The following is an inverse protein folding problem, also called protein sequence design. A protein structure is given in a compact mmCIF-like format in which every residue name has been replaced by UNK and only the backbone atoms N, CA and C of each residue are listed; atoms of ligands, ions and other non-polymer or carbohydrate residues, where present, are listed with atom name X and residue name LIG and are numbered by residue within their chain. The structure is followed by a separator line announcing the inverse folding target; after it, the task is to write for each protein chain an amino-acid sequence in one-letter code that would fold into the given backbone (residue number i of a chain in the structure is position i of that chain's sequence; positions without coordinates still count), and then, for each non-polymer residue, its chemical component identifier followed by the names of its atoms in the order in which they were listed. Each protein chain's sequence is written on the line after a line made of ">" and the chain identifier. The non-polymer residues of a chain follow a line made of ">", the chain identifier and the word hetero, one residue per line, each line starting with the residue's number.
data_IF_595454932109
#
_entry.id   IF_595454932109
#
_cell.length_a   1.000
_cell.length_b   1.000
_cell.length_c   1.000
_cell.angle_alpha   90.00
_cell.angle_beta   90.00
_cell.angle_gamma   90.00
#
_symmetry.space_group_name_H-M   'P 1'
#
loop_
_entity.id
_entity.type
_entity.pdbx_description
1 polymer ?
#
# COMPACT_ATOMS: atom_id res chain seq x y z
N UNK A 1 29.06 34.15 5.26
CA UNK A 1 28.84 35.43 6.03
C UNK A 1 29.45 35.25 7.07
N UNK A 2 30.10 34.52 8.29
CA UNK A 2 31.09 34.79 9.18
C UNK A 2 32.50 35.40 8.55
N UNK A 3 32.63 34.35 7.54
CA UNK A 3 33.96 34.80 7.02
C UNK A 3 34.07 36.16 6.11
N UNK A 4 32.94 36.35 5.62
CA UNK A 4 33.22 38.28 5.06
C UNK A 4 33.23 39.15 5.70
N UNK A 5 32.80 38.79 7.60
CA UNK A 5 32.48 40.12 8.70
C UNK A 5 33.95 39.81 8.98
N UNK A 6 34.81 38.67 8.94
CA UNK A 6 36.22 38.16 9.68
C UNK A 6 36.68 39.21 8.81
N UNK A 7 37.23 39.00 7.01
CA UNK A 7 37.65 40.00 6.21
C UNK A 7 37.52 41.24 5.95
N UNK A 8 36.28 41.54 6.28
CA UNK A 8 36.01 43.05 6.76
C UNK A 8 36.45 43.84 8.42
N UNK A 9 36.28 42.89 8.84
CA UNK A 9 37.40 43.21 10.12
C UNK A 9 38.96 43.60 10.33
N UNK A 10 39.37 42.41 9.22
CA UNK A 10 41.10 42.24 8.93
C UNK A 10 41.15 43.91 8.20
N UNK A 11 40.37 43.79 7.14
CA UNK A 11 40.17 45.46 5.97
C UNK A 11 40.70 46.52 7.23
N UNK A 12 39.41 46.58 7.93
CA UNK A 12 39.01 47.91 8.52
C UNK A 12 40.48 47.81 9.67
N UNK A 13 41.09 46.88 9.81
CA UNK A 13 42.53 46.50 10.73
C UNK A 13 43.46 47.02 9.98
N UNK A 14 43.50 46.66 9.25
CA UNK A 14 45.12 47.15 8.03
C UNK A 14 44.98 48.54 7.27
N UNK A 15 43.72 48.83 6.81
CA UNK A 15 43.50 50.51 6.76
C UNK A 15 43.74 51.39 7.87
N UNK A 16 43.44 51.21 9.32
CA UNK A 16 44.00 51.97 10.70
C UNK A 16 45.66 51.65 10.57
N UNK A 17 46.14 50.79 9.88
CA UNK A 17 47.80 50.44 10.47
C UNK A 17 48.23 51.35 9.03
N UNK A 18 47.43 51.34 8.02
CA UNK A 18 48.53 52.24 7.10
C UNK A 18 48.04 53.84 7.07
N UNK A 19 46.72 54.01 7.56
CA UNK A 19 46.34 55.91 7.92
C UNK A 19 47.57 56.28 8.70
N UNK A 20 47.65 55.16 9.75
CA UNK A 20 48.90 55.52 11.08
C UNK A 20 50.08 55.59 10.47
N UNK A 21 50.65 54.58 9.18
CA UNK A 21 51.87 54.61 9.04
C UNK A 21 52.27 56.01 7.60
N UNK A 22 51.47 55.91 7.42
CA UNK A 22 51.05 56.86 6.18
C UNK A 22 51.52 58.70 7.06
N UNK A 23 50.90 58.54 7.93
CA UNK A 23 50.66 60.20 9.13
C UNK A 23 51.89 60.20 9.58
N UNK A 24 52.74 59.05 10.04
CA UNK A 24 54.14 58.70 10.39
C UNK A 24 54.89 59.73 9.23
N UNK A 25 54.84 59.02 7.57
CA UNK A 25 55.53 59.00 6.42
C UNK A 25 55.22 61.07 6.86
N UNK A 26 54.09 61.25 6.57
CA UNK A 26 54.00 62.81 6.86
C UNK A 26 54.98 63.49 7.63
N UNK A 27 54.62 63.37 8.86
CA UNK A 27 55.52 63.75 10.08
C UNK A 27 57.33 63.74 9.76
N UNK A 28 57.61 62.94 9.51
CA UNK A 28 58.93 62.71 9.07
C UNK A 28 59.37 63.29 8.36
N UNK A 29 58.48 63.71 6.95
CA UNK A 29 58.76 64.51 5.82
C UNK A 29 58.51 65.87 6.62
N UNK A 30 58.26 66.00 7.03
CA UNK A 30 57.88 67.80 7.89
C UNK A 30 59.24 67.96 8.56
N UNK A 31 59.40 66.88 9.72
CA UNK A 31 61.05 67.18 10.36
C UNK A 31 62.04 67.15 9.68
N UNK A 32 62.39 66.78 8.42
CA UNK A 32 62.94 66.67 7.61
C UNK A 32 63.12 68.13 6.78
N UNK A 33 61.77 68.78 6.32
CA UNK A 33 61.85 70.37 5.97
C UNK A 33 62.10 71.19 6.62
N UNK A 34 61.99 70.61 8.31
CA UNK A 34 62.18 71.80 9.16
C UNK A 34 64.06 71.84 9.37
N UNK A 35 64.57 70.45 9.44
CA UNK A 35 66.29 70.35 9.58
C UNK A 35 66.54 71.14 8.19
N UNK A 36 65.99 70.95 6.92
CA UNK A 36 66.76 71.42 5.91
C UNK A 36 66.37 73.34 5.58
N UNK A 37 65.53 73.63 6.40
CA UNK A 37 65.34 75.23 6.58
C UNK A 37 66.36 75.94 7.89
N UNK A 38 66.47 75.25 8.34
CA UNK A 38 67.47 75.49 10.15
C UNK A 38 68.70 75.42 9.23
N UNK A 39 69.10 74.69 8.82
CA UNK A 39 70.63 73.99 7.84
C UNK A 39 70.97 75.09 6.90
N UNK A 40 70.18 75.67 6.22
CA UNK A 40 69.89 76.67 4.92
C UNK A 40 70.11 78.27 5.89
N UNK A 41 68.88 78.69 6.82
CA UNK A 41 69.22 79.65 7.74
C UNK A 41 70.78 79.75 8.69
N UNK A 42 71.46 78.69 9.06
CA UNK A 42 72.58 78.37 9.96
C UNK A 42 73.68 78.63 8.47
N UNK A 43 73.13 78.55 7.52
CA UNK A 43 74.37 78.54 6.08
C UNK A 43 74.84 80.29 5.87
N UNK A 44 73.02 80.86 5.96
CA UNK A 44 73.00 82.18 5.14
C UNK A 44 73.93 82.69 6.39
N UNK A 45 73.68 82.75 7.65
CA UNK A 45 74.25 83.63 8.48
C UNK A 45 75.71 83.52 8.47
N UNK A 46 76.07 82.35 8.77
CA UNK A 46 77.89 82.14 8.23
C UNK A 46 78.56 82.53 6.73
N UNK A 47 77.31 82.97 5.61
CA UNK A 47 77.85 83.75 4.36
C UNK A 47 78.05 85.01 4.51
N UNK A 48 76.44 85.80 5.70
CA UNK A 48 76.59 87.37 6.29
C UNK A 48 77.95 87.88 6.56
N UNK A 49 78.51 86.75 7.75
CA UNK A 49 79.73 87.18 8.46
C UNK A 49 80.48 86.79 8.07
N UNK A 50 80.93 86.45 6.99
CA UNK A 50 81.86 86.28 6.18
C UNK A 50 82.18 87.07 5.18
N UNK A 51 81.21 88.24 5.06
CA UNK A 51 81.22 89.34 3.89
C UNK A 51 81.22 90.61 4.78
N UNK A 52 81.40 90.87 6.16
CA UNK A 52 81.89 92.27 7.36
C UNK A 52 82.97 93.20 6.21
N UNK A 53 82.14 93.90 5.51
CA UNK A 53 83.16 95.28 4.56
C UNK A 53 84.27 95.49 5.33
N UNK A 54 85.10 95.79 4.76
CA UNK A 54 86.38 96.20 5.23
C UNK A 54 86.44 97.85 5.59
N UNK A 55 86.38 97.84 7.08
CA UNK A 55 86.57 99.20 7.74
C UNK A 55 87.58 99.67 7.70
N UNK A 56 87.52 100.93 7.00
CA UNK A 56 88.83 101.58 6.82
C UNK A 56 89.83 101.76 8.05
N UNK A 57 90.62 101.20 7.12
CA UNK A 57 92.14 101.22 8.75
C UNK A 57 92.66 103.07 8.68
N UNK A 58 92.57 103.89 9.08
CA UNK A 58 93.12 105.02 9.97
C UNK A 58 93.44 105.03 11.18
N UNK A 59 94.01 104.29 11.91
CA UNK A 59 94.34 105.22 13.32
C UNK A 59 95.65 103.92 13.61
N UNK A 60 96.53 104.31 14.01
CA UNK A 60 98.01 103.88 14.70
C UNK A 60 97.29 103.87 16.47
N UNK A 61 98.04 102.75 17.13
CA UNK A 61 98.90 102.63 18.30
C UNK A 61 98.31 101.98 19.02
N UNK A 62 99.37 100.97 19.86
CA UNK A 62 99.42 100.39 21.51
C UNK A 62 99.59 98.99 20.92
N UNK A 63 100.20 98.01 21.29
CA UNK A 63 101.20 96.70 21.24
C UNK A 63 99.70 95.85 22.46
N UNK A 64 98.54 96.48 22.78
CA UNK A 64 97.56 95.65 23.21
C UNK A 64 96.60 95.15 22.34
N UNK A 65 96.28 95.83 21.02
CA UNK A 65 95.72 95.61 19.62
C UNK A 65 95.65 93.68 19.37
N UNK A 66 97.38 93.38 19.21
CA UNK A 66 97.46 91.83 19.00
C UNK A 66 96.92 91.19 19.62
N UNK A 67 96.86 91.18 20.62
CA UNK A 67 96.25 90.35 21.81
C UNK A 67 94.30 90.39 21.04
N UNK A 68 93.98 91.67 21.60
CA UNK A 68 92.73 91.55 21.15
C UNK A 68 92.03 90.57 19.53
N UNK A 69 92.85 90.73 18.42
CA UNK A 69 92.81 90.47 17.42
C UNK A 69 92.83 88.46 17.60
N UNK A 70 94.01 88.00 18.56
CA UNK A 70 94.31 87.00 19.06
C UNK A 70 93.13 86.35 19.42
N UNK A 71 92.13 87.17 20.42
CA UNK A 71 91.20 86.54 20.95
C UNK A 71 89.95 86.64 20.14
N UNK A 72 89.98 87.39 19.07
CA UNK A 72 89.17 87.72 18.34
C UNK A 72 88.99 86.17 16.83
N UNK A 73 89.85 86.17 16.87
CA UNK A 73 90.42 84.68 15.86
C UNK A 73 89.81 83.61 16.74
N UNK A 74 90.57 83.15 17.87
CA UNK A 74 90.04 82.32 18.34
C UNK A 74 88.49 81.70 18.98
N UNK A 75 87.96 83.13 19.14
CA UNK A 75 86.43 83.14 19.45
C UNK A 75 85.78 82.62 18.45
N UNK A 76 86.00 83.43 16.88
CA UNK A 76 86.01 82.84 15.47
C UNK A 76 86.15 81.66 15.16
N UNK A 77 87.46 80.94 15.30
CA UNK A 77 87.85 79.40 15.27
C UNK A 77 86.90 78.27 15.68
N UNK A 78 86.79 78.63 17.47
CA UNK A 78 85.58 78.00 18.12
C UNK A 78 84.83 77.89 17.44
N UNK A 79 83.69 79.41 17.10
CA UNK A 79 82.90 79.32 16.81
C UNK A 79 82.30 78.43 15.19
N UNK A 80 83.09 78.98 14.79
CA UNK A 80 83.59 78.41 13.34
C UNK A 80 83.44 76.44 13.73
N UNK A 81 84.39 76.24 14.40
CA UNK A 81 84.62 74.20 14.95
C UNK A 81 83.25 74.23 15.51
N UNK A 82 82.41 74.98 16.42
CA UNK A 82 81.52 74.54 16.78
C UNK A 82 79.71 74.61 15.62
N UNK A 83 79.80 75.23 14.88
CA UNK A 83 79.01 75.22 13.41
C UNK A 83 79.19 73.88 12.63
N UNK A 84 80.54 73.43 12.77
CA UNK A 84 80.80 72.73 11.51
C UNK A 84 79.88 71.58 12.46
N UNK A 85 80.47 71.09 13.77
CA UNK A 85 79.59 70.25 14.09
C UNK A 85 78.12 70.25 14.20
N UNK A 86 78.03 71.75 14.53
CA UNK A 86 76.17 71.42 14.26
C UNK A 86 75.42 70.97 13.07
N UNK A 87 76.68 71.40 12.35
CA UNK A 87 76.07 70.94 10.87
C UNK A 87 75.89 69.75 10.40
N UNK A 88 77.30 68.63 11.11
CA UNK A 88 77.42 67.76 11.05
C UNK A 88 76.38 66.76 11.63
N UNK A 89 76.19 66.95 12.62
CA UNK A 89 74.90 66.58 13.47
C UNK A 89 73.58 66.23 12.87
N UNK A 90 73.18 67.44 12.08
CA UNK A 90 71.80 67.93 11.33
C UNK A 90 72.21 67.54 9.91
N UNK A 91 73.32 66.87 9.59
CA UNK A 91 73.55 65.96 8.54
C UNK A 91 73.20 64.19 8.72
N UNK A 92 73.78 63.79 9.65
CA UNK A 92 73.45 62.79 10.67
C UNK A 92 71.99 62.63 10.63
N UNK A 93 71.62 63.69 11.39
CA UNK A 93 70.08 62.97 11.63
C UNK A 93 69.16 63.19 10.25
N UNK A 94 69.60 64.10 9.44
CA UNK A 94 68.95 64.10 7.76
C UNK A 94 69.02 62.81 7.33
N UNK A 95 69.79 62.33 7.38
CA UNK A 95 70.13 60.78 6.22
C UNK A 95 69.59 59.72 7.57
N UNK A 96 69.57 59.60 8.50
CA UNK A 96 68.77 59.36 9.65
C UNK A 96 67.08 58.85 8.79
N UNK A 97 66.71 60.61 8.68
CA UNK A 97 64.79 60.21 8.64
C UNK A 97 64.73 60.17 6.94
N UNK A 98 66.06 60.51 6.13
CA UNK A 98 65.99 59.65 4.62
C UNK A 98 65.74 58.37 5.07
N UNK A 99 66.97 57.33 5.51
CA UNK A 99 66.58 55.92 5.39
C UNK A 99 65.32 55.38 5.98
N UNK A 100 64.68 55.90 7.09
CA UNK A 100 63.62 56.05 7.60
C UNK A 100 62.44 56.68 6.88
N UNK A 101 62.56 57.42 5.79
CA UNK A 101 61.68 57.53 4.93
C UNK A 101 61.34 56.97 3.77
N UNK A 102 62.51 56.46 3.95
CA UNK A 102 62.38 55.26 2.77
C UNK A 102 62.04 53.98 3.25
N UNK A 103 61.90 53.66 4.70
CA UNK A 103 61.66 52.05 5.12
C UNK A 103 60.01 52.55 5.04
N UNK A 104 59.50 53.45 5.24
CA UNK A 104 57.63 53.79 5.79
C UNK A 104 57.39 53.90 4.16
N UNK A 105 58.29 53.99 3.49
CA UNK A 105 56.97 54.40 2.17
C UNK A 105 57.09 52.80 1.59
N UNK A 106 58.33 51.58 1.44
CA UNK A 106 58.40 50.62 1.63
C UNK A 106 57.02 49.82 2.51
N UNK A 107 57.16 50.16 3.58
CA UNK A 107 55.98 49.50 4.76
C UNK A 107 54.15 50.25 3.84
N UNK A 108 54.02 51.46 3.58
CA UNK A 108 53.03 51.64 2.88
C UNK A 108 52.31 50.90 1.96
N UNK A 109 53.36 51.18 0.76
CA UNK A 109 53.62 50.03 -0.46
C UNK A 109 52.81 48.87 -0.57
N UNK A 110 53.45 48.21 0.57
CA UNK A 110 53.17 46.89 1.13
C UNK A 110 51.64 46.53 1.82
N UNK A 111 51.42 47.68 2.32
CA UNK A 111 50.25 47.87 2.91
C UNK A 111 49.01 47.68 2.06
N UNK A 112 49.17 48.79 0.97
CA UNK A 112 48.10 48.76 -0.25
C UNK A 112 48.05 47.44 -0.95
N UNK A 113 49.06 47.25 -1.27
CA UNK A 113 49.18 45.68 -1.94
C UNK A 113 48.50 44.93 -1.02
N UNK A 114 48.58 44.90 0.09
CA UNK A 114 47.69 43.73 0.84
C UNK A 114 45.93 44.21 1.32
N UNK A 115 46.16 45.67 0.91
CA UNK A 115 44.67 46.03 1.23
C UNK A 115 43.93 45.58 -0.02
N UNK A 116 44.52 46.20 -1.20
CA UNK A 116 43.94 45.93 -2.65
C UNK A 116 43.50 44.15 -2.33
N UNK A 117 44.55 43.45 -2.09
CA UNK A 117 43.99 42.61 -1.71
C UNK A 117 43.30 41.55 -0.78
N UNK A 118 43.09 41.87 0.36
CA UNK A 118 41.66 41.71 1.22
C UNK A 118 40.41 42.45 0.41
N UNK A 119 40.55 43.59 -0.06
CA UNK A 119 39.24 44.17 -0.79
C UNK A 119 38.81 43.07 -2.07
N UNK A 120 38.91 42.44 -2.88
CA UNK A 120 39.23 41.90 -3.87
C UNK A 120 38.46 40.50 -3.22
N UNK A 121 38.90 39.59 -2.21
CA UNK A 121 38.74 38.94 -1.39
C UNK A 121 37.30 38.99 -0.56
N UNK A 122 37.56 40.08 -0.26
CA UNK A 122 35.59 40.48 0.53
C UNK A 122 35.06 40.41 -0.49
N UNK A 123 35.18 41.23 -1.90
CA UNK A 123 33.93 41.53 -3.33
C UNK A 123 33.79 40.15 -3.31
N UNK A 124 34.74 38.95 -4.10
CA UNK A 124 34.50 37.72 -4.09
C UNK A 124 33.53 36.90 -3.61
N UNK A 125 34.07 36.92 -1.82
CA UNK A 125 32.90 36.32 -0.99
C UNK A 125 32.26 36.53 -0.63
N UNK A 126 31.38 37.43 -0.69
CA UNK A 126 30.76 38.74 -1.09
C UNK A 126 29.25 38.21 -2.37
N UNK A 127 30.22 38.05 -3.48
CA UNK A 127 29.48 37.40 -4.43
C UNK A 127 28.95 35.87 -4.14
N UNK A 128 30.27 35.69 -3.87
CA UNK A 128 29.64 33.41 -3.50
C UNK A 128 28.31 33.58 -2.39
N UNK A 129 28.21 34.64 -1.45
CA UNK A 129 27.41 34.63 -0.41
C UNK A 129 25.87 35.31 -1.01
N UNK A 130 26.11 36.28 -2.20
CA UNK A 130 24.46 36.14 -2.88
C UNK A 130 23.90 35.11 -3.69
N UNK A 131 24.74 34.41 -4.13
CA UNK A 131 24.89 33.27 -5.45
C UNK A 131 24.09 32.22 -4.34
N UNK A 132 24.62 31.95 -3.26
CA UNK A 132 24.35 31.25 -1.95
C UNK A 132 22.43 31.26 -1.57
N UNK A 133 22.60 32.49 -1.00
CA UNK A 133 21.42 33.08 -1.16
C UNK A 133 19.99 33.24 -2.00
N UNK A 134 20.38 33.07 -3.00
CA UNK A 134 20.15 32.86 -4.44
C UNK A 134 19.12 31.77 -4.32
N UNK A 135 20.34 30.66 -4.47
CA UNK A 135 20.28 28.99 -4.58
C UNK A 135 19.12 28.81 -3.63
N UNK A 136 19.62 29.45 -1.84
CA UNK A 136 18.59 29.16 -1.11
C UNK A 136 17.03 29.59 -0.90
N UNK A 137 17.06 30.76 -1.36
CA UNK A 137 15.77 31.13 -1.84
C UNK A 137 15.09 30.29 -3.09
N UNK A 138 15.78 29.42 -3.93
CA UNK A 138 15.14 28.39 -4.95
C UNK A 138 14.47 27.34 -4.18
N UNK A 139 15.73 26.80 -3.21
CA UNK A 139 15.59 25.54 -3.12
C UNK A 139 14.33 25.57 -2.07
N UNK A 140 13.61 27.08 -1.39
CA UNK A 140 13.05 27.11 -0.19
C UNK A 140 11.58 26.93 -0.75
N UNK A 141 11.51 27.43 -2.16
CA UNK A 141 10.86 27.37 -3.02
C UNK A 141 10.01 26.00 -3.43
N UNK A 142 10.89 25.36 -4.19
CA UNK A 142 10.97 23.84 -4.48
C UNK A 142 9.98 23.09 -3.14
N UNK A 143 10.88 23.76 -1.94
CA UNK A 143 9.95 22.57 -1.12
C UNK A 143 9.07 22.77 -0.65
N UNK A 144 8.46 24.20 -0.72
CA UNK A 144 7.25 25.18 -0.79
C UNK A 144 6.12 24.19 -1.72
N UNK A 145 6.29 24.20 -3.07
CA UNK A 145 5.86 23.44 -4.29
C UNK A 145 5.62 21.98 -3.90
N UNK A 146 6.49 21.29 -3.37
CA UNK A 146 6.68 19.52 -3.16
C UNK A 146 5.95 19.47 -1.73
N UNK A 147 5.79 20.35 -0.50
CA UNK A 147 4.79 20.00 0.13
C UNK A 147 3.41 20.53 -0.12
N UNK A 148 3.25 21.22 -0.90
CA UNK A 148 2.28 21.50 -1.28
C UNK A 148 1.26 20.42 -2.17
N UNK A 149 1.77 19.86 -2.90
CA UNK A 149 1.64 18.72 -3.65
C UNK A 149 1.50 17.45 -2.80
N UNK A 150 2.34 17.07 -1.73
CA UNK A 150 2.14 16.13 -0.97
C UNK A 150 1.13 16.46 0.19
N UNK A 151 0.59 17.55 0.62
CA UNK A 151 -0.73 17.97 1.41
C UNK A 151 -1.30 17.32 0.29
N UNK A 152 -1.66 18.07 -0.70
CA UNK A 152 -3.01 17.63 -1.86
C UNK A 152 -2.90 16.07 -1.98
N UNK A 153 -1.97 15.21 -2.48
CA UNK A 153 -2.29 13.81 -2.88
C UNK A 153 -2.54 13.18 -0.97
N UNK A 154 -2.24 13.37 -0.13
CA UNK A 154 -2.63 13.21 1.53
C UNK A 154 -3.95 13.08 1.53
N UNK A 155 -4.48 14.44 0.84
CA UNK A 155 -6.22 14.63 0.92
C UNK A 155 -7.06 14.02 -0.05
N UNK A 156 -6.43 13.50 -1.61
CA UNK A 156 -6.96 12.79 -2.60
C UNK A 156 -6.79 11.41 -1.85
N UNK A 157 -5.70 11.21 -1.40
CA UNK A 157 -5.97 9.53 -0.68
C UNK A 157 -6.93 9.37 0.12
N UNK A 158 -7.06 10.48 1.03
CA UNK A 158 -8.22 10.11 2.36
C UNK A 158 -9.77 10.06 1.13
N UNK A 159 -9.92 11.03 0.45
CA UNK A 159 -11.24 11.02 -0.39
C UNK A 159 -11.76 9.44 -1.63
N UNK A 160 -10.26 8.62 -1.85
CA UNK A 160 -10.35 7.78 -2.82
C UNK A 160 -10.44 6.73 -1.57
N UNK A 161 -10.19 6.73 0.32
CA UNK A 161 -10.20 5.37 1.01
C UNK A 161 -11.97 5.80 1.13
N UNK A 162 -12.47 7.31 1.48
CA UNK A 162 -13.93 7.00 1.54
C UNK A 162 -14.81 6.50 0.50
N UNK A 163 -14.25 6.50 -0.71
CA UNK A 163 -15.40 6.26 -1.75
C UNK A 163 -15.06 4.83 -1.93
N UNK A 164 -13.77 3.79 -1.13
CA UNK A 164 -13.68 2.98 -1.53
C UNK A 164 -14.62 2.27 -0.48
N UNK A 165 -14.59 2.70 0.90
CA UNK A 165 -15.26 2.34 2.10
C UNK A 165 -16.83 2.36 1.73
N UNK A 166 -17.34 2.97 1.17
CA UNK A 166 -18.80 3.38 0.32
C UNK A 166 -19.33 2.06 -0.39
N UNK A 167 -18.18 2.35 -1.54
CA UNK A 167 -18.42 0.95 -2.48
C UNK A 167 -18.62 -0.51 -2.12
N UNK A 168 -17.61 -0.82 -0.97
CA UNK A 168 -17.74 -1.77 -0.33
C UNK A 168 -18.90 -2.11 0.61
N UNK A 169 -19.40 -1.09 1.50
CA UNK A 169 -20.59 -1.16 1.92
C UNK A 169 -21.65 -1.23 1.08
N UNK A 170 -21.94 -0.62 -0.39
CA UNK A 170 -22.86 -0.98 -1.23
C UNK A 170 -22.67 -2.26 -1.83
N UNK A 171 -21.72 -2.93 -1.93
CA UNK A 171 -21.45 -4.20 -2.18
C UNK A 171 -21.94 -5.27 -1.04
N UNK A 172 -21.98 -5.29 0.21
CA UNK A 172 -22.16 -5.96 1.41
C UNK A 172 -23.86 -5.87 0.95
N UNK A 173 -23.94 -4.42 1.25
CA UNK A 173 -25.34 -4.39 0.80
C UNK A 173 -25.67 -5.48 -0.10
N UNK A 174 -25.50 -5.06 -1.27
CA UNK A 174 -26.22 -5.97 -2.20
C UNK A 174 -25.80 -7.69 -2.29
N UNK A 175 -24.73 -7.90 -1.40
CA UNK A 175 -24.43 -9.11 -1.46
C UNK A 175 -25.75 -9.94 -0.12
N UNK A 176 -25.82 -8.98 0.68
CA UNK A 176 -26.85 -9.49 1.50
C UNK A 176 -28.42 -9.62 1.00
N UNK A 177 -28.76 -8.50 0.42
CA UNK A 177 -30.00 -8.45 -0.33
C UNK A 177 -29.96 -10.01 -1.61
N UNK A 178 -29.15 -10.35 -1.98
CA UNK A 178 -29.08 -11.60 -2.89
C UNK A 178 -29.03 -12.55 -1.95
N UNK A 179 -28.71 -12.83 -0.53
CA UNK A 179 -28.58 -14.24 0.38
C UNK A 179 -30.53 -13.96 1.05
N UNK A 180 -30.69 -12.99 1.09
CA UNK A 180 -32.37 -12.69 1.94
C UNK A 180 -33.27 -13.02 0.44
N UNK A 181 -32.69 -13.20 -0.50
CA UNK A 181 -34.11 -13.55 -2.10
C UNK A 181 -33.53 -14.97 -2.34
N UNK A 182 -32.71 -15.41 -2.05
CA UNK A 182 -32.15 -17.30 -2.18
C UNK A 182 -32.44 -17.69 -0.95
N UNK A 183 -32.51 -17.42 0.32
CA UNK A 183 -33.42 -18.04 1.50
C UNK A 183 -34.78 -17.67 1.51
N UNK A 184 -35.31 -16.67 0.86
CA UNK A 184 -36.90 -16.22 0.30
C UNK A 184 -37.40 -17.72 -0.71
N UNK A 185 -36.45 -17.67 -1.86
CA UNK A 185 -36.70 -18.51 -3.33
C UNK A 185 -36.59 -20.21 -2.52
N UNK A 186 -35.45 -20.38 -1.96
CA UNK A 186 -35.30 -21.67 -1.29
C UNK A 186 -36.86 -21.97 0.25
N UNK A 187 -37.25 -21.07 0.87
CA UNK A 187 -38.45 -21.64 1.14
C UNK A 187 -40.02 -21.69 0.65
N UNK A 188 -39.93 -20.74 -0.55
CA UNK A 188 -40.89 -20.92 -1.18
C UNK A 188 -41.13 -22.10 -1.90
N UNK A 189 -39.97 -22.51 -2.46
CA UNK A 189 -39.44 -24.03 -2.47
C UNK A 189 -39.92 -24.91 -2.29
N UNK A 190 -39.50 -25.21 -0.78
CA UNK A 190 -39.72 -25.94 0.36
C UNK A 190 -40.98 -26.21 0.08
N UNK A 191 -41.90 -24.75 0.56
CA UNK A 191 -43.33 -24.77 0.83
C UNK A 191 -43.99 -25.47 -0.41
N UNK A 192 -43.84 -25.25 -1.71
CA UNK A 192 -44.68 -25.62 -2.85
C UNK A 192 -44.44 -27.67 -2.73
N UNK A 193 -42.95 -27.88 -2.39
CA UNK A 193 -42.73 -29.54 -2.51
C UNK A 193 -43.34 -29.81 -1.17
N UNK A 194 -43.49 -29.36 -0.15
CA UNK A 194 -44.42 -30.08 0.84
C UNK A 194 -46.11 -30.18 0.76
N UNK A 195 -46.26 -29.12 -0.16
CA UNK A 195 -47.81 -29.00 -0.54
C UNK A 195 -48.15 -30.04 -1.93
N UNK A 196 -47.14 -29.98 -2.53
CA UNK A 196 -47.09 -31.25 -3.71
C UNK A 196 -47.50 -32.61 -2.80
N UNK A 197 -46.76 -32.99 -1.89
CA UNK A 197 -46.43 -34.29 -1.36
C UNK A 197 -47.66 -34.50 -0.29
N UNK A 198 -48.05 -33.52 0.44
CA UNK A 198 -49.40 -33.40 0.92
C UNK A 198 -50.79 -33.82 0.32
N UNK A 199 -51.16 -33.28 -1.16
CA UNK A 199 -51.80 -33.02 -1.93
C UNK A 199 -51.74 -34.75 -2.77
N UNK A 200 -50.79 -35.19 -2.84
CA UNK A 200 -50.24 -36.81 -3.51
C UNK A 200 -50.56 -37.79 -1.98
N UNK A 201 -50.30 -37.41 -0.75
CA UNK A 201 -50.97 -38.40 0.53
C UNK A 201 -52.17 -38.29 0.52
N UNK A 202 -52.93 -36.98 -0.04
CA UNK A 202 -54.42 -37.12 -0.05
C UNK A 202 -54.78 -37.92 -1.54
N UNK A 203 -54.49 -37.93 -2.25
CA UNK A 203 -54.65 -38.93 -3.29
C UNK A 203 -54.35 -40.22 -3.06
N UNK A 204 -53.36 -40.92 -2.83
CA UNK A 204 -52.88 -42.05 -2.25
C UNK A 204 -54.12 -42.11 -1.20
N UNK A 205 -54.69 -41.40 -0.36
CA UNK A 205 -55.78 -41.79 0.30
C UNK A 205 -57.07 -42.03 -0.26
N UNK A 206 -57.25 -41.57 -1.51
CA UNK A 206 -58.61 -41.61 -1.95
C UNK A 206 -58.51 -42.63 -2.61
N UNK A 207 -57.18 -42.87 -3.80
CA UNK A 207 -57.04 -44.40 -4.48
C UNK A 207 -57.38 -45.70 -3.18
N UNK A 208 -56.91 -45.71 -2.08
CA UNK A 208 -56.73 -46.71 -0.90
C UNK A 208 -58.44 -47.05 -0.68
N UNK A 209 -59.07 -46.04 -0.16
CA UNK A 209 -60.48 -46.47 -0.08
C UNK A 209 -61.47 -46.74 -0.99
N UNK A 210 -60.96 -45.98 -2.91
CA UNK A 210 -61.86 -47.05 -3.42
C UNK A 210 -60.84 -48.50 -3.94
N UNK A 211 -60.22 -48.75 -3.71
CA UNK A 211 -59.37 -49.97 -3.35
C UNK A 211 -59.98 -50.70 -2.41
N UNK A 212 -60.45 -50.08 -0.93
CA UNK A 212 -61.19 -51.04 -0.40
C UNK A 212 -62.83 -51.26 -0.35
N UNK A 213 -63.36 -50.29 -1.25
CA UNK A 213 -64.58 -50.15 -1.89
C UNK A 213 -64.81 -51.27 -2.95
N UNK A 214 -63.91 -51.36 -4.05
CA UNK A 214 -63.91 -52.56 -4.90
C UNK A 214 -63.64 -53.59 -4.00
N UNK A 215 -62.39 -54.14 -3.20
CA UNK A 215 -62.22 -55.35 -2.51
C UNK A 215 -63.54 -55.64 -1.77
N UNK A 216 -64.70 -54.72 -1.38
CA UNK A 216 -65.45 -55.10 -0.45
C UNK A 216 -66.82 -55.57 -1.77
N UNK A 217 -66.76 -55.00 -2.72
CA UNK A 217 -67.67 -55.37 -4.21
C UNK A 217 -67.21 -56.86 -4.65
N UNK A 218 -66.08 -56.96 -4.44
CA UNK A 218 -65.47 -58.51 -5.27
C UNK A 218 -65.81 -59.26 -3.82
N UNK A 219 -65.81 -58.77 -2.71
CA UNK A 219 -66.14 -60.02 -1.36
C UNK A 219 -67.52 -60.05 -1.67
N UNK A 220 -68.55 -59.06 -1.92
CA UNK A 220 -70.21 -59.35 -2.18
C UNK A 220 -70.32 -60.14 -2.91
N UNK A 221 -69.57 -59.34 -4.53
CA UNK A 221 -69.85 -60.73 -5.97
C UNK A 221 -69.45 -62.26 -5.42
N UNK A 222 -68.34 -62.56 -4.72
CA UNK A 222 -68.09 -63.97 -4.33
C UNK A 222 -68.94 -64.35 -3.18
N UNK A 223 -69.51 -63.81 -2.34
CA UNK A 223 -70.65 -64.38 -1.62
C UNK A 223 -71.76 -64.32 -2.13
N UNK A 224 -71.94 -63.64 -3.19
CA UNK A 224 -72.81 -63.66 -4.00
C UNK A 224 -73.03 -65.41 -4.89
N UNK A 225 -71.93 -65.54 -5.73
CA UNK A 225 -71.45 -66.65 -6.42
C UNK A 225 -71.62 -68.05 -5.67
N UNK A 226 -70.83 -67.92 -4.52
CA UNK A 226 -71.20 -68.96 -3.57
C UNK A 226 -72.54 -69.31 -2.93
N UNK A 227 -73.38 -68.22 -2.79
CA UNK A 227 -75.18 -68.30 -2.39
C UNK A 227 -75.55 -68.75 -3.98
N UNK A 228 -75.05 -68.87 -4.72
CA UNK A 228 -76.18 -69.10 -6.14
C UNK A 228 -75.38 -70.93 -6.52
N UNK A 229 -73.93 -70.89 -6.48
CA UNK A 229 -73.65 -72.23 -5.89
C UNK A 229 -74.38 -72.87 -4.58
N UNK A 230 -74.58 -72.42 -3.85
CA UNK A 230 -74.89 -73.54 -2.76
C UNK A 230 -76.49 -73.66 -3.31
N UNK A 231 -77.29 -72.69 -3.78
CA UNK A 231 -79.17 -72.77 -4.25
C UNK A 231 -78.72 -74.40 -5.64
N UNK A 232 -77.92 -73.96 -6.51
CA UNK A 232 -78.01 -74.91 -7.43
C UNK A 232 -77.23 -76.25 -6.68
N UNK A 233 -76.27 -76.29 -6.16
CA UNK A 233 -76.32 -77.60 -5.07
C UNK A 233 -77.28 -78.37 -4.38
N UNK A 234 -78.16 -77.43 -3.69
CA UNK A 234 -79.77 -77.88 -2.48
C UNK A 234 -80.41 -78.10 -4.45
N UNK A 235 -80.76 -77.33 -5.04
CA UNK A 235 -81.53 -78.25 -6.42
C UNK A 235 -80.85 -79.35 -6.88
N UNK A 236 -79.86 -79.24 -7.24
CA UNK A 236 -79.54 -81.20 -7.60
C UNK A 236 -79.50 -81.48 -6.35
N UNK A 237 -79.22 -81.46 -4.89
CA UNK A 237 -79.64 -83.07 -3.81
C UNK A 237 -80.73 -82.62 -4.15
N UNK A 238 -81.91 -81.78 -4.07
CA UNK A 238 -83.29 -81.90 -4.12
C UNK A 238 -83.59 -82.91 -5.47
N UNK A 239 -83.43 -82.81 -6.60
CA UNK A 239 -83.66 -83.67 -8.00
C UNK A 239 -82.58 -85.11 -7.84
N UNK A 240 -81.52 -85.10 -7.11
CA UNK A 240 -81.06 -86.60 -6.81
C UNK A 240 -82.00 -87.21 -5.83
N UNK A 241 -82.46 -86.91 -5.04
CA UNK A 241 -83.37 -87.35 -3.95
C UNK A 241 -84.53 -87.94 -4.63
N UNK A 242 -85.46 -86.91 -5.41
CA UNK A 242 -86.31 -87.01 -5.99
C UNK A 242 -86.24 -88.49 -7.29
N UNK A 243 -85.02 -88.30 -7.84
CA UNK A 243 -84.72 -89.71 -8.59
C UNK A 243 -84.36 -91.19 -7.75
N UNK A 244 -83.73 -90.69 -6.74
CA UNK A 244 -83.67 -91.91 -5.92
C UNK A 244 -85.02 -92.40 -4.89
N UNK A 245 -85.91 -91.33 -4.94
CA UNK A 245 -87.24 -91.68 -4.78
C UNK A 245 -87.90 -92.63 -5.55
N UNK A 246 -87.57 -92.19 -6.89
CA UNK A 246 -88.46 -92.99 -8.51
C UNK A 246 -87.76 -94.11 -8.78
N UNK A 247 -85.95 -94.05 -8.48
CA UNK A 247 -85.61 -95.39 -8.46
C UNK A 247 -86.31 -96.47 -7.51
N UNK A 248 -86.13 -95.93 -5.89
CA UNK A 248 -86.44 -97.15 -5.33
C UNK A 248 -87.92 -97.70 -5.75
N UNK A 249 -89.15 -96.60 -6.09
CA UNK A 249 -89.92 -96.83 -6.34
C UNK A 249 -90.19 -97.51 -7.78
N UNK A 250 -89.64 -97.55 -8.37
CA UNK A 250 -88.98 -98.19 -9.80
C UNK A 250 -89.02 -99.68 -9.07
N UNK A 251 -87.69 -99.72 -8.29
CA UNK A 251 -87.67 -101.06 -7.82
C UNK A 251 -88.41 -101.89 -7.19
N UNK A 252 -89.38 -101.12 -6.75
CA UNK A 252 -90.57 -102.01 -5.69
C UNK A 252 -91.32 -102.10 -6.79
N UNK A 253 -91.39 -101.59 -8.04
CA UNK A 253 -92.62 -102.07 -9.25
C UNK A 253 -92.00 -103.25 -9.57
N UNK A 254 -90.73 -103.19 -10.03
CA UNK A 254 -90.28 -103.97 -10.71
C UNK A 254 -89.91 -105.25 -9.79
N UNK A 255 -90.32 -105.28 -8.30
CA UNK A 255 -90.04 -106.35 -7.27
C UNK A 255 -91.73 -106.70 -7.45
N UNK A 256 -92.58 -106.07 -7.67
CA UNK A 256 -93.88 -106.50 -7.27
C UNK A 256 -94.07 -107.02 -9.14
N UNK A 257 -93.15 -106.98 -9.93
CA UNK A 257 -93.78 -106.94 -11.42
C UNK A 257 -92.86 -108.89 -11.50
N UNK A 258 -91.50 -108.66 -10.73
CA UNK A 258 -90.91 -109.72 -10.59
C UNK A 258 -91.30 -110.93 -9.41
N UNK A 259 -92.39 -110.37 -8.86
CA UNK A 259 -93.50 -111.46 -8.14
C UNK A 259 -94.70 -111.74 -8.95
N UNK A 260 -95.15 -111.04 -9.66
CA UNK A 260 -96.18 -111.22 -10.65
C UNK A 260 -95.60 -112.37 -11.92
N UNK A 261 -94.77 -112.20 -12.54
CA UNK A 261 -93.43 -113.42 -13.03
C UNK A 261 -93.40 -114.39 -12.22
N UNK A 262 -92.71 -114.61 -11.01
CA UNK A 262 -92.65 -116.03 -10.42
C UNK A 262 -94.22 -116.27 -10.44
N UNK A 263 -94.85 -115.70 -9.67
CA UNK A 263 -96.43 -116.30 -10.28
C UNK A 263 -96.94 -116.81 -11.49
N UNK A 264 -96.64 -116.28 -12.42
CA UNK A 264 -96.71 -117.00 -13.67
C UNK A 264 -95.74 -117.53 -14.11
N UNK A 265 -94.56 -118.02 -13.46
CA UNK A 265 -93.52 -118.94 -14.01
C UNK A 265 -93.71 -120.19 -13.26
N UNK A 266 -94.59 -120.06 -12.14
CA UNK A 266 -94.97 -121.24 -11.45
C UNK A 266 -96.45 -121.78 -12.26
N UNK A 267 -96.90 -120.91 -12.58
CA UNK A 267 -97.66 -121.80 -13.44
C UNK A 267 -97.98 -121.80 -14.66
N UNK A 268 -96.66 -122.12 -15.55
CA UNK A 268 -96.23 -121.97 -16.52
C UNK A 268 -95.66 -123.26 -17.18
N UNK A 269 -95.03 -124.04 -16.34
CA UNK A 269 -93.66 -124.56 -16.50
C UNK A 269 -93.60 -126.09 -15.66
N UNK A 270 -94.46 -126.64 -15.45
CA UNK A 270 -94.55 -128.28 -15.81
C UNK A 270 -94.47 -129.09 -17.52
N UNK A 271 -94.17 -128.16 -18.19
CA UNK A 271 -93.55 -128.75 -19.17
C UNK A 271 -92.00 -127.62 -20.19
N UNK A 272 -91.34 -128.82 -20.20
CA UNK A 272 -90.42 -128.62 -21.25
C UNK A 272 -89.34 -127.93 -20.92
N UNK A 273 -88.13 -127.59 -20.84
CA UNK A 273 -87.05 -128.75 -21.37
C UNK A 273 -85.95 -128.16 -22.22
N UNK A 274 -84.73 -128.14 -21.87
CA UNK A 274 -83.86 -127.81 -22.77
C UNK A 274 -83.15 -126.31 -23.08
N UNK A 275 -81.85 -126.50 -22.97
CA UNK A 275 -80.53 -126.41 -24.19
C UNK A 275 -79.90 -125.23 -24.45
N UNK A 276 -78.91 -124.73 -23.96
CA UNK A 276 -77.81 -124.37 -25.28
C UNK A 276 -77.69 -122.40 -25.84
N UNK A 277 -76.91 -121.97 -25.98
CA UNK A 277 -75.80 -121.60 -26.61
C UNK A 277 -76.35 -119.98 -26.75
N UNK A 278 -75.28 -118.95 -27.78
CA UNK A 278 -73.94 -118.81 -27.88
C UNK A 278 -73.98 -117.58 -27.76
N UNK A 279 -72.52 -116.73 -27.84
CA UNK A 279 -71.41 -116.18 -28.41
C UNK A 279 -71.26 -114.38 -27.83
N UNK A 280 -69.87 -114.34 -27.05
CA UNK A 280 -68.65 -113.06 -26.84
C UNK A 280 -69.40 -112.21 -27.68
N UNK A 281 -68.54 -110.70 -27.55
CA UNK A 281 -66.92 -110.63 -27.02
C UNK A 281 -66.56 -109.02 -26.74
N UNK A 282 -65.07 -109.23 -26.25
CA UNK A 282 -64.30 -107.71 -26.38
C UNK A 282 -64.66 -106.40 -25.41
N UNK A 283 -63.46 -106.77 -24.74
CA UNK A 283 -62.21 -105.56 -24.35
C UNK A 283 -62.36 -104.21 -24.12
N UNK A 284 -61.98 -103.37 -23.27
CA UNK A 284 -60.70 -103.28 -23.33
C UNK A 284 -59.93 -103.06 -22.37
N UNK A 285 -58.72 -102.71 -21.34
CA UNK A 285 -57.76 -102.26 -20.63
C UNK A 285 -57.46 -100.33 -21.00
N UNK A 286 -56.99 -100.12 -20.67
CA UNK A 286 -55.74 -99.42 -20.28
C UNK A 286 -56.12 -98.59 -19.32
N UNK A 287 -54.65 -98.69 -17.87
CA UNK A 287 -53.71 -97.90 -17.59
C UNK A 287 -53.78 -96.19 -18.13
N UNK A 288 -53.26 -95.31 -17.11
CA UNK A 288 -52.08 -94.71 -17.19
C UNK A 288 -51.66 -93.59 -15.91
N UNK A 289 -51.17 -93.95 -14.80
CA UNK A 289 -50.27 -93.67 -14.48
C UNK A 289 -49.10 -92.20 -14.95
N UNK A 290 -49.28 -91.18 -14.78
CA UNK A 290 -47.95 -90.31 -15.15
C UNK A 290 -47.99 -89.22 -13.45
N UNK A 291 -46.64 -89.63 -12.82
CA UNK A 291 -45.78 -89.14 -12.27
C UNK A 291 -45.50 -87.81 -13.35
N UNK A 292 -45.12 -86.36 -12.81
CA UNK A 292 -43.60 -86.13 -13.25
C UNK A 292 -43.80 -84.17 -12.40
N UNK A 293 -42.89 -83.93 -11.68
CA UNK A 293 -41.85 -83.16 -11.67
C UNK A 293 -42.20 -81.40 -12.72
N UNK A 294 -41.69 -80.50 -11.34
CA UNK A 294 -40.52 -79.32 -11.48
C UNK A 294 -40.58 -78.25 -12.38
N UNK A 295 -40.82 -77.45 -12.07
CA UNK A 295 -40.12 -76.01 -12.15
C UNK A 295 -40.64 -74.66 -11.25
N UNK A 296 -39.70 -74.18 -10.55
CA UNK A 296 -38.60 -73.23 -11.08
C UNK A 296 -38.57 -71.73 -11.65
N UNK A 297 -37.87 -70.91 -11.46
CA UNK A 297 -37.59 -69.46 -11.60
C UNK A 297 -38.80 -68.89 -11.33
N UNK A 298 -38.34 -67.08 -10.90
CA UNK A 298 -37.57 -66.73 -10.61
C UNK A 298 -37.65 -65.12 -10.42
N UNK A 299 -36.83 -63.99 -10.05
CA UNK A 299 -36.82 -62.89 -9.41
C UNK A 299 -37.84 -62.04 -9.04
#
# INVERSE_FOLDING_TARGET
>A
RTQVLELQQQFAGAERRWRTTEQQLVESLHERAALEQCLASISHCFAEAGTGEHADPTAPSSASSKSAMLVETHVMVHNQAKARRCIQEHREEAQQLERRIQELGEEVERERQANAALENQVRDRSRQVADLESTIETLRREQAAVQEENQQSQQDLVEIQDALQRAVAIQRARTHRFEDICSFLNSAAQSKVEQALDQMSMAIEDVSAQDQKLLKLVQRAGDQEALLAKAEIDELTRTLFQLRNAKDLAEAEAERLRGKVREIDVAKNTEKGGGQQQQQPTTTERDLEVEEDAAGIGS
#
